data_IF_154278612968
#
_entry.id   IF_154278612968
#
_cell.length_a   1.000
_cell.length_b   1.000
_cell.length_c   1.000
_cell.angle_alpha   90.00
_cell.angle_beta   90.00
_cell.angle_gamma   90.00
#
_symmetry.space_group_name_H-M   'P 1'
#
loop_
_entity.id
_entity.type
_entity.pdbx_description
1 polymer ?
#
# COMPACT_ATOMS: atom_id res chain seq x y z
N UNK A 1 6.11 24.36 -31.61
CA UNK A 1 6.11 23.64 -30.68
C UNK A 1 4.98 23.08 -30.70
N UNK A 2 5.13 21.35 -30.10
CA UNK A 2 4.41 20.23 -30.39
C UNK A 2 4.05 19.68 -29.53
N UNK A 3 2.53 19.89 -28.88
CA UNK A 3 2.45 19.28 -27.77
C UNK A 3 1.77 17.85 -28.33
N UNK A 4 2.83 16.91 -28.26
CA UNK A 4 2.16 15.54 -28.29
C UNK A 4 0.72 14.96 -28.01
N UNK A 5 -0.10 14.71 -28.07
CA UNK A 5 -1.44 14.33 -27.12
C UNK A 5 -0.55 12.99 -26.66
N UNK A 6 -1.21 12.82 -25.61
CA UNK A 6 -0.50 12.00 -24.96
C UNK A 6 -1.44 11.34 -25.21
N UNK A 7 -1.77 9.75 -26.29
CA UNK A 7 -2.10 8.65 -26.36
C UNK A 7 -2.48 8.28 -25.14
N UNK A 8 -3.32 8.15 -23.95
CA UNK A 8 -4.00 7.61 -22.99
C UNK A 8 -3.84 6.49 -23.31
N UNK A 9 -3.39 5.83 -22.07
CA UNK A 9 -3.37 4.04 -22.61
C UNK A 9 -4.31 3.32 -21.89
N UNK A 10 -4.91 1.82 -22.11
CA UNK A 10 -5.93 1.24 -22.23
C UNK A 10 -5.87 0.86 -20.68
N UNK A 11 -4.99 1.08 -20.01
CA UNK A 11 -5.00 1.09 -18.65
C UNK A 11 -5.61 2.35 -17.92
N UNK A 12 -4.86 3.67 -18.31
CA UNK A 12 -5.17 4.74 -17.97
C UNK A 12 -6.44 5.26 -18.01
N UNK A 13 -7.28 4.35 -19.20
CA UNK A 13 -8.80 4.77 -19.28
C UNK A 13 -9.33 3.59 -18.48
N UNK A 14 -8.96 2.39 -18.53
CA UNK A 14 -9.81 1.84 -17.43
C UNK A 14 -9.95 2.36 -16.19
N UNK A 15 -8.44 3.07 -15.87
CA UNK A 15 -8.83 3.30 -14.09
C UNK A 15 -9.70 5.05 -14.01
N UNK A 16 -9.76 5.92 -15.44
CA UNK A 16 -10.64 6.87 -15.48
C UNK A 16 -11.93 6.39 -15.19
N UNK A 17 -12.34 4.89 -15.66
CA UNK A 17 -13.69 4.78 -16.12
C UNK A 17 -13.68 4.27 -15.11
N UNK A 18 -13.55 3.54 -13.85
CA UNK A 18 -13.52 3.44 -12.52
C UNK A 18 -13.48 4.92 -11.62
N UNK A 19 -12.81 5.20 -11.91
CA UNK A 19 -12.94 6.61 -10.99
C UNK A 19 -14.52 7.55 -11.29
N UNK A 20 -14.72 7.50 -12.95
CA UNK A 20 -15.72 8.19 -12.90
C UNK A 20 -17.47 7.34 -12.17
N UNK A 21 -17.20 6.11 -11.96
CA UNK A 21 -18.36 5.35 -11.04
C UNK A 21 -18.46 5.44 -9.70
N UNK A 22 -17.35 5.84 -9.15
CA UNK A 22 -16.97 6.08 -7.87
C UNK A 22 -16.97 7.50 -7.52
N UNK A 23 -16.98 8.50 -8.08
CA UNK A 23 -17.62 9.89 -8.02
C UNK A 23 -19.07 9.87 -8.43
N UNK A 24 -19.50 9.40 -9.32
CA UNK A 24 -20.44 9.58 -9.51
C UNK A 24 -21.45 9.47 -8.74
N UNK A 25 -21.08 7.90 -8.13
CA UNK A 25 -22.03 7.11 -7.13
C UNK A 25 -21.98 8.12 -5.78
N UNK A 26 -20.99 9.34 -5.79
CA UNK A 26 -20.82 9.88 -4.51
C UNK A 26 -21.88 11.28 -4.98
N UNK A 27 -22.22 11.45 -5.65
CA UNK A 27 -23.26 12.50 -6.70
C UNK A 27 -22.64 13.73 -6.96
N UNK A 28 -21.26 13.37 -7.74
CA UNK A 28 -20.59 14.62 -8.52
C UNK A 28 -20.49 14.67 -9.66
N UNK A 29 -20.42 15.17 -10.44
CA UNK A 29 -20.28 14.99 -12.25
C UNK A 29 -19.14 15.01 -12.62
N UNK A 30 -18.71 14.26 -13.83
CA UNK A 30 -17.57 13.72 -14.01
C UNK A 30 -16.89 14.24 -15.29
N UNK A 31 -16.05 14.74 -15.54
CA UNK A 31 -15.59 14.57 -17.12
C UNK A 31 -14.38 14.23 -17.21
N UNK A 32 -14.02 13.64 -18.23
CA UNK A 32 -12.97 13.09 -18.83
C UNK A 32 -12.93 14.19 -19.50
N UNK A 33 -11.24 14.36 -20.38
CA UNK A 33 -10.39 14.99 -21.23
C UNK A 33 -11.35 16.66 -21.06
N UNK A 34 -11.49 17.33 -20.21
CA UNK A 34 -11.82 18.27 -20.53
C UNK A 34 -11.17 19.34 -21.01
N UNK A 35 -12.15 20.18 -21.60
CA UNK A 35 -11.73 21.69 -22.25
C UNK A 35 -11.15 22.26 -22.11
N UNK A 36 -9.94 22.91 -22.14
CA UNK A 36 -9.41 24.07 -21.73
C UNK A 36 -10.29 25.57 -22.06
N UNK A 37 -10.85 25.51 -22.80
CA UNK A 37 -12.05 26.29 -22.72
C UNK A 37 -12.96 26.61 -21.40
N UNK A 38 -13.39 25.81 -21.18
CA UNK A 38 -14.31 25.62 -19.80
C UNK A 38 -13.50 24.80 -18.27
N UNK A 39 -12.28 25.34 -18.07
CA UNK A 39 -11.54 25.36 -17.26
C UNK A 39 -11.42 27.04 -16.16
N UNK A 40 -11.29 26.81 -15.02
CA UNK A 40 -11.20 28.41 -14.10
C UNK A 40 -9.59 28.58 -14.58
N UNK A 41 -9.59 30.02 -15.02
CA UNK A 41 -8.07 30.61 -14.94
C UNK A 41 -7.03 30.33 -14.34
N UNK A 42 -7.60 30.24 -13.12
CA UNK A 42 -6.00 29.90 -11.87
C UNK A 42 -5.46 28.67 -12.47
N UNK A 43 -5.94 27.56 -13.21
CA UNK A 43 -5.32 26.16 -14.02
C UNK A 43 -4.49 26.55 -14.91
N UNK A 44 -4.09 27.95 -15.61
CA UNK A 44 -3.55 28.63 -16.78
C UNK A 44 -3.63 27.83 -17.59
N UNK A 45 -2.44 27.27 -18.10
CA UNK A 45 -2.18 25.79 -19.31
C UNK A 45 -2.21 24.36 -18.69
N UNK A 46 -2.69 24.17 -17.39
CA UNK A 46 -2.76 23.08 -17.16
C UNK A 46 -4.38 22.55 -17.38
N UNK A 47 -4.35 20.94 -18.13
CA UNK A 47 -5.43 20.44 -18.24
C UNK A 47 -5.35 19.20 -17.45
N UNK A 48 -5.80 18.85 -16.70
CA UNK A 48 -6.04 17.86 -16.16
C UNK A 48 -7.07 16.35 -16.72
N UNK A 49 -6.49 14.94 -16.60
CA UNK A 49 -7.36 14.12 -17.16
C UNK A 49 -8.64 13.91 -16.92
N UNK A 50 -8.76 14.37 -15.69
CA UNK A 50 -10.28 14.28 -15.42
C UNK A 50 -10.72 15.69 -14.73
N UNK A 51 -11.90 15.54 -14.44
CA UNK A 51 -12.64 16.52 -13.10
C UNK A 51 -14.04 16.41 -12.31
N UNK A 52 -14.02 16.31 -11.39
CA UNK A 52 -15.38 16.04 -10.66
C UNK A 52 -15.40 17.13 -10.26
N UNK A 53 -17.18 17.33 -10.39
CA UNK A 53 -17.62 18.57 -9.49
C UNK A 53 -18.76 17.92 -8.76
N UNK A 54 -19.17 18.60 -7.72
CA UNK A 54 -20.39 19.09 -6.69
C UNK A 54 -20.45 20.14 -6.32
N UNK A 55 -21.68 20.77 -5.43
CA UNK A 55 -21.66 22.06 -5.09
C UNK A 55 -20.64 22.15 -4.00
N UNK A 56 -19.69 23.30 -4.10
CA UNK A 56 -18.73 23.76 -3.24
C UNK A 56 -17.42 22.62 -3.26
N UNK A 57 -17.44 22.08 -4.02
CA UNK A 57 -16.45 20.54 -3.99
C UNK A 57 -15.95 20.14 -5.57
N UNK A 58 -14.63 20.37 -6.27
CA UNK A 58 -14.21 20.14 -7.49
C UNK A 58 -12.85 19.65 -6.84
N UNK A 59 -12.62 18.57 -8.10
CA UNK A 59 -11.23 17.83 -7.79
C UNK A 59 -11.02 17.47 -9.48
N UNK A 60 -9.70 17.66 -9.41
CA UNK A 60 -8.68 17.77 -11.04
C UNK A 60 -7.77 16.78 -10.67
N UNK A 61 -8.36 15.41 -11.58
CA UNK A 61 -7.56 14.46 -11.49
C UNK A 61 -6.73 14.03 -12.60
N UNK A 62 -5.56 13.59 -12.07
CA UNK A 62 -4.69 13.44 -13.16
C UNK A 62 -3.80 11.14 -12.95
N UNK A 63 -4.08 10.92 -13.70
CA UNK A 63 -3.46 9.66 -13.96
C UNK A 63 -2.26 9.73 -14.45
N UNK A 64 -1.32 8.77 -13.55
CA UNK A 64 0.10 8.02 -13.76
C UNK A 64 0.32 7.22 -14.18
N UNK A 65 1.40 6.68 -14.91
CA UNK A 65 1.69 5.43 -14.68
C UNK A 65 2.66 4.81 -13.60
N UNK A 66 3.55 5.92 -13.19
CA UNK A 66 3.90 5.43 -12.36
C UNK A 66 4.46 6.52 -11.62
N UNK A 67 5.13 6.38 -10.26
CA UNK A 67 5.69 7.11 -9.48
C UNK A 67 7.08 7.42 -9.50
N UNK A 68 7.40 8.73 -10.85
CA UNK A 68 9.03 8.67 -10.28
C UNK A 68 9.32 10.33 -9.77
N UNK A 69 10.79 10.16 -9.15
CA UNK A 69 10.86 11.51 -8.64
C UNK A 69 10.86 12.27 -10.06
N UNK A 70 10.87 12.46 -11.22
CA UNK A 70 11.06 13.94 -12.02
C UNK A 70 9.53 14.02 -11.95
N UNK A 71 8.53 12.95 -12.19
CA UNK A 71 7.07 12.96 -11.94
C UNK A 71 6.68 13.52 -10.77
N UNK A 72 7.23 13.43 -9.52
CA UNK A 72 7.00 13.90 -8.16
C UNK A 72 7.22 15.86 -8.23
N UNK A 73 8.13 15.87 -8.88
CA UNK A 73 8.21 17.26 -9.48
C UNK A 73 7.40 18.00 -9.97
N UNK A 74 7.21 17.63 -11.00
CA UNK A 74 6.22 17.75 -12.17
C UNK A 74 4.73 17.81 -11.24
N UNK A 75 4.48 17.09 -10.01
CA UNK A 75 2.83 17.27 -9.51
C UNK A 75 2.94 18.18 -8.43
N UNK A 76 4.23 18.41 -7.91
CA UNK A 76 4.10 19.34 -7.13
C UNK A 76 4.25 21.22 -7.38
N UNK A 77 4.46 20.96 -8.75
CA UNK A 77 4.17 22.33 -9.73
C UNK A 77 3.24 22.87 -9.62
N UNK A 78 2.03 21.44 -9.93
CA UNK A 78 0.80 21.59 -10.35
C UNK A 78 -0.10 21.39 -9.25
N UNK A 79 0.37 20.80 -7.74
CA UNK A 79 -0.34 21.09 -6.69
C UNK A 79 -0.48 22.67 -6.27
N UNK A 80 0.66 23.63 -6.86
CA UNK A 80 0.92 24.94 -6.43
C UNK A 80 -0.05 25.37 -6.63
N UNK A 81 -0.79 25.03 -8.25
CA UNK A 81 -1.79 25.75 -8.85
C UNK A 81 -2.87 25.98 -8.21
N UNK A 82 -3.14 25.41 -7.35
CA UNK A 82 -4.80 24.83 -6.20
C UNK A 82 -4.56 25.79 -4.84
N UNK A 83 -3.59 26.27 -5.09
CA UNK A 83 -3.39 27.16 -3.09
C UNK A 83 -3.89 28.17 -3.48
N UNK A 84 -4.83 28.09 -2.40
CA UNK A 84 -5.88 29.39 -2.54
C UNK A 84 -7.06 29.62 -3.15
N UNK A 85 -7.67 27.81 -3.25
CA UNK A 85 -9.20 27.26 -3.91
C UNK A 85 -9.22 26.69 -3.20
N UNK A 86 -10.29 26.75 -2.14
CA UNK A 86 -10.27 25.64 -1.17
C UNK A 86 -11.35 25.16 -1.61
N UNK A 87 -12.42 25.20 -2.65
CA UNK A 87 -13.38 24.66 -3.26
C UNK A 87 -12.64 23.67 -4.38
N UNK A 88 -11.41 23.90 -4.21
CA UNK A 88 -10.63 23.17 -5.38
C UNK A 88 -9.78 21.83 -4.77
N UNK A 89 -9.69 20.16 -5.19
CA UNK A 89 -8.94 19.70 -4.45
C UNK A 89 -7.90 19.30 -5.77
N UNK A 90 -6.67 18.89 -5.93
CA UNK A 90 -5.47 17.79 -6.92
C UNK A 90 -5.56 16.56 -6.56
N UNK A 91 -6.24 15.46 -7.04
CA UNK A 91 -5.74 14.49 -6.82
C UNK A 91 -4.90 13.68 -8.00
N UNK A 92 -4.29 12.64 -7.59
CA UNK A 92 -3.38 11.75 -8.24
C UNK A 92 -3.55 10.48 -8.31
N UNK A 93 -4.46 9.79 -9.62
CA UNK A 93 -4.28 8.45 -10.00
C UNK A 93 -3.38 7.97 -10.59
N UNK A 94 -2.59 6.59 -9.94
CA UNK A 94 -1.70 5.60 -10.34
C UNK A 94 -2.62 4.47 -11.34
N UNK A 95 -2.64 4.50 -12.60
CA UNK A 95 -3.02 3.92 -13.93
C UNK A 95 -2.31 2.13 -13.82
N UNK A 96 -1.27 1.95 -13.92
CA UNK A 96 -0.24 0.95 -13.49
C UNK A 96 -0.35 0.91 -11.94
N UNK A 97 -1.15 -0.60 -11.87
CA UNK A 97 -0.66 -1.86 -10.81
C UNK A 97 0.59 -2.10 -11.79
N UNK A 98 1.59 -2.10 -10.99
CA UNK A 98 3.03 -2.55 -11.48
C UNK A 98 2.97 -4.22 -11.22
N UNK A 99 2.38 -5.28 -12.19
CA UNK A 99 2.70 -6.89 -11.71
C UNK A 99 3.91 -6.82 -10.86
N UNK A 100 4.82 -6.10 -10.51
CA UNK A 100 5.85 -6.75 -9.35
C UNK A 100 5.39 -5.88 -7.94
N UNK A 101 4.44 -5.42 -8.01
CA UNK A 101 3.76 -4.93 -6.93
C UNK A 101 2.25 -5.18 -6.36
N UNK A 102 1.70 -5.67 -7.20
CA UNK A 102 0.37 -6.74 -6.99
C UNK A 102 0.95 -8.37 -7.00
N UNK A 103 1.55 -8.48 -6.12
CA UNK A 103 1.63 -10.44 -6.25
C UNK A 103 0.13 -10.90 -5.47
N UNK A 104 -0.57 -11.92 -6.48
CA UNK A 104 -1.57 -12.51 -6.32
C UNK A 104 -1.44 -14.03 -5.04
N UNK A 105 -0.88 -13.56 -4.15
CA UNK A 105 -0.78 -14.12 -2.96
C UNK A 105 -2.02 -14.71 -2.47
N UNK A 106 -1.86 -16.15 -2.44
CA UNK A 106 -3.52 -16.68 -1.49
C UNK A 106 -3.02 -16.71 -0.64
N UNK A 107 -4.36 -16.71 0.37
CA UNK A 107 -4.01 -16.38 1.47
C UNK A 107 -4.42 -17.92 2.35
N UNK A 108 -3.11 -17.97 2.77
CA UNK A 108 -2.71 -19.44 3.69
C UNK A 108 -3.58 -20.04 4.37
N UNK A 109 -4.14 -21.20 4.82
CA UNK A 109 -5.08 -21.89 5.54
C UNK A 109 -3.69 -22.51 6.74
N UNK A 110 -4.87 -21.50 8.04
CA UNK A 110 -4.21 -21.59 9.48
C UNK A 110 -3.20 -23.16 10.14
N UNK A 111 -4.05 -24.04 9.25
CA UNK A 111 -3.38 -25.41 9.54
C UNK A 111 -1.45 -25.10 9.01
N UNK A 112 -1.65 -24.52 7.72
CA UNK A 112 -0.25 -24.68 7.11
C UNK A 112 0.29 -23.48 7.56
N UNK A 113 -0.23 -22.26 8.32
CA UNK A 113 0.83 -21.43 9.01
C UNK A 113 1.65 -22.21 10.45
N UNK A 114 0.44 -22.87 11.12
CA UNK A 114 0.78 -23.76 12.47
C UNK A 114 2.00 -24.82 11.51
N UNK A 115 1.59 -25.38 10.82
CA UNK A 115 3.02 -26.45 10.17
C UNK A 115 4.08 -25.78 9.75
N UNK A 116 3.82 -24.42 9.32
CA UNK A 116 5.61 -24.02 9.19
C UNK A 116 5.56 -22.69 10.54
N UNK A 117 5.14 -22.86 11.06
CA UNK A 117 5.79 -22.31 12.55
C UNK A 117 6.25 -23.59 13.25
N UNK A 118 6.18 -24.89 13.08
CA UNK A 118 7.02 -26.12 13.56
C UNK A 118 8.38 -25.94 12.87
N UNK A 119 8.50 -25.62 11.87
CA UNK A 119 9.70 -25.23 10.59
C UNK A 119 10.84 -24.07 11.18
N UNK A 120 9.90 -23.09 12.04
CA UNK A 120 10.82 -21.89 12.50
C UNK A 120 11.36 -22.42 13.90
N UNK A 121 10.49 -23.14 14.43
CA UNK A 121 11.20 -23.91 15.73
C UNK A 121 12.22 -24.89 15.72
N UNK A 122 12.03 -25.41 14.65
CA UNK A 122 13.13 -26.56 14.10
C UNK A 122 14.63 -25.58 13.83
N UNK A 123 14.75 -24.50 13.28
CA UNK A 123 15.55 -23.73 12.47
C UNK A 123 16.00 -23.04 14.13
N UNK A 124 15.27 -22.92 14.60
CA UNK A 124 15.65 -22.23 16.62
C UNK A 124 17.05 -23.14 16.43
N UNK A 125 16.39 -24.21 17.05
CA UNK A 125 17.15 -25.72 17.42
C UNK A 125 18.07 -26.05 16.99
N UNK A 126 18.58 -25.43 15.38
CA UNK A 126 19.52 -25.80 14.79
C UNK A 126 20.87 -24.85 14.75
N UNK A 127 20.40 -23.77 15.45
CA UNK A 127 21.16 -22.29 15.91
C UNK A 127 20.80 -21.58 14.30
N UNK A 128 19.72 -22.02 13.21
CA UNK A 128 19.73 -21.02 11.94
C UNK A 128 18.78 -19.93 12.26
N UNK A 129 19.23 -18.88 13.64
CA UNK A 129 18.42 -17.94 13.92
C UNK A 129 17.96 -16.66 12.83
N UNK A 130 18.61 -16.60 11.98
CA UNK A 130 18.30 -15.60 10.45
C UNK A 130 17.17 -16.22 10.21
N UNK A 131 17.33 -17.29 9.59
CA UNK A 131 16.73 -17.98 9.21
C UNK A 131 15.17 -18.57 9.54
N UNK A 132 15.25 -18.87 10.95
CA UNK A 132 14.31 -19.00 11.71
C UNK A 132 13.37 -17.77 11.97
N UNK A 133 13.89 -16.45 12.17
CA UNK A 133 13.25 -15.03 12.31
C UNK A 133 12.58 -14.72 10.83
N UNK A 134 13.30 -14.79 9.95
CA UNK A 134 12.85 -14.11 8.81
C UNK A 134 11.44 -14.77 8.07
N UNK A 135 11.47 -16.30 8.72
CA UNK A 135 10.52 -17.10 7.87
C UNK A 135 9.71 -17.05 9.14
N UNK A 136 9.34 -16.89 10.54
CA UNK A 136 8.72 -16.04 11.11
C UNK A 136 8.17 -14.88 10.79
N UNK A 137 8.67 -13.84 10.20
CA UNK A 137 8.08 -12.62 10.03
C UNK A 137 7.27 -13.10 8.76
N UNK A 138 7.73 -14.16 7.55
CA UNK A 138 6.78 -14.14 6.59
C UNK A 138 5.56 -14.84 6.79
N UNK A 139 5.85 -15.42 7.94
CA UNK A 139 4.36 -15.72 8.37
C UNK A 139 3.36 -15.27 9.23
N UNK A 140 4.03 -13.86 10.05
CA UNK A 140 2.97 -13.59 10.12
C UNK A 140 2.73 -11.91 9.37
N UNK A 141 3.33 -11.83 8.30
CA UNK A 141 2.71 -11.39 6.86
C UNK A 141 1.18 -12.16 6.91
N UNK A 142 1.80 -13.82 6.37
CA UNK A 142 1.13 -14.55 5.95
C UNK A 142 -0.80 -14.81 7.12
N UNK A 143 -0.46 -14.53 8.30
CA UNK A 143 -1.29 -14.22 9.34
C UNK A 143 -2.38 -13.38 8.97
N UNK A 144 -1.85 -12.07 8.76
CA UNK A 144 -2.73 -10.99 8.62
C UNK A 144 -3.16 -11.22 7.29
N UNK A 145 -2.96 -11.56 6.34
CA UNK A 145 -3.61 -11.69 4.97
C UNK A 145 -4.73 -12.58 4.95
N UNK A 146 -4.73 -13.77 5.45
CA UNK A 146 -5.39 -15.15 6.22
C UNK A 146 -6.50 -14.22 6.61
N UNK A 147 -6.23 -13.10 7.74
CA UNK A 147 -7.19 -12.79 8.84
C UNK A 147 -8.33 -11.57 7.99
N UNK A 148 -7.34 -10.75 7.20
CA UNK A 148 -8.36 -9.85 6.28
C UNK A 148 -9.05 -11.04 5.20
N UNK A 149 -8.79 -11.50 4.93
CA UNK A 149 -9.71 -12.37 3.65
C UNK A 149 -9.31 -12.13 2.24
N UNK A 150 -8.30 -11.29 1.72
CA UNK A 150 -8.09 -10.63 0.43
C UNK A 150 -7.79 -11.27 -0.12
N UNK A 151 -8.30 -11.66 -1.26
CA UNK A 151 -7.84 -12.68 -2.46
C UNK A 151 -6.10 -12.14 -3.35
N UNK A 152 -6.35 -10.65 -2.87
CA UNK A 152 -4.99 -10.01 -3.49
C UNK A 152 -4.50 -9.18 -2.75
N UNK A 153 -3.36 -9.64 -2.25
CA UNK A 153 -2.30 -9.15 -1.24
C UNK A 153 -1.43 -7.78 -2.11
N UNK A 154 -1.59 -6.56 -1.52
CA UNK A 154 -0.53 -5.84 -1.96
C UNK A 154 0.58 -5.98 -0.84
N UNK A 155 2.14 -5.84 -1.22
CA UNK A 155 3.25 -5.82 -0.28
C UNK A 155 2.71 -4.50 0.52
N UNK A 156 2.65 -5.25 1.93
CA UNK A 156 2.83 -4.32 2.86
C UNK A 156 3.83 -3.57 3.87
N UNK A 157 4.46 -2.85 4.21
CA UNK A 157 5.30 -2.53 4.46
C UNK A 157 5.46 -3.54 5.97
N UNK A 158 6.45 -3.43 6.53
CA UNK A 158 6.87 -4.39 8.20
C UNK A 158 5.85 -3.92 9.45
N UNK A 159 5.72 -2.12 9.29
CA UNK A 159 5.41 -1.43 10.45
C UNK A 159 3.42 -1.72 9.88
N UNK A 160 2.71 -1.79 8.91
CA UNK A 160 1.61 -2.14 8.52
C UNK A 160 0.87 -3.21 8.65
N UNK A 161 2.00 -4.49 8.45
CA UNK A 161 1.45 -5.62 9.03
C UNK A 161 1.27 -6.03 10.24
N UNK A 162 1.83 -5.02 11.64
CA UNK A 162 1.80 -5.31 13.08
C UNK A 162 0.51 -4.14 13.12
N UNK A 163 0.39 -3.18 12.82
CA UNK A 163 -0.52 -2.73 12.73
C UNK A 163 -2.11 -2.51 12.23
N UNK A 164 -2.11 -3.72 10.62
CA UNK A 164 -3.19 -4.49 10.59
C UNK A 164 -3.65 -5.25 11.51
N UNK A 165 -2.97 -6.01 12.52
CA UNK A 165 -3.02 -7.17 12.69
C UNK A 165 -3.61 -6.55 14.38
N UNK A 166 -3.05 -5.52 14.89
CA UNK A 166 -3.70 -4.80 16.10
C UNK A 166 -4.87 -4.03 15.70
N UNK A 167 -5.16 -3.40 14.60
CA UNK A 167 -6.33 -3.26 14.16
C UNK A 167 -7.61 -3.78 13.92
N UNK A 168 -7.29 -5.04 13.69
CA UNK A 168 -8.52 -6.20 13.73
C UNK A 168 -8.62 -6.94 14.93
N UNK A 169 -7.63 -6.73 16.16
CA UNK A 169 -7.89 -7.09 17.50
C UNK A 169 -7.36 -8.38 17.08
N UNK A 170 -6.66 -8.65 16.82
CA UNK A 170 -5.88 -9.78 16.57
C UNK A 170 -4.59 -10.01 17.65
N UNK A 171 -3.99 -8.83 17.85
CA UNK A 171 -3.34 -8.75 18.95
C UNK A 171 -2.91 -7.13 19.73
N UNK A 172 -3.25 -7.46 20.97
CA UNK A 172 -3.22 -6.34 21.49
C UNK A 172 -1.87 -5.04 21.34
N UNK A 173 -2.56 -3.88 21.67
CA UNK A 173 -1.64 -2.54 21.15
C UNK A 173 0.25 -2.36 21.70
N UNK A 174 -0.16 -2.70 22.67
CA UNK A 174 1.01 -2.88 23.58
C UNK A 174 2.13 -3.93 22.80
N UNK A 175 1.48 -5.03 22.12
CA UNK A 175 2.08 -6.00 21.72
C UNK A 175 3.02 -5.39 20.55
N UNK A 176 1.93 -4.58 19.87
CA UNK A 176 2.40 -3.68 18.42
C UNK A 176 3.72 -2.89 18.79
N UNK A 177 3.62 -2.32 19.95
CA UNK A 177 4.25 -1.42 20.51
C UNK A 177 5.96 -2.10 20.26
N UNK A 178 5.55 -3.45 21.39
CA UNK A 178 7.25 -4.00 21.76
C UNK A 178 7.70 -4.68 20.30
N UNK A 179 6.95 -5.16 19.37
CA UNK A 179 7.47 -5.71 18.38
C UNK A 179 8.49 -4.45 16.70
N UNK A 180 8.14 -3.29 17.65
CA UNK A 180 9.22 -2.27 16.55
C UNK A 180 10.03 -2.31 17.08
N UNK A 181 10.56 -2.69 17.36
CA UNK A 181 12.39 -3.37 17.58
C UNK A 181 12.70 -4.43 16.45
N UNK A 182 11.80 -5.70 16.63
CA UNK A 182 11.81 -6.58 15.62
C UNK A 182 12.00 -6.36 13.80
N UNK A 183 11.20 -5.09 13.33
CA UNK A 183 11.13 -4.70 12.22
C UNK A 183 12.96 -3.95 11.92
N UNK A 184 13.23 -3.15 13.33
CA UNK A 184 14.48 -2.77 13.11
C UNK A 184 15.40 -3.99 12.42
N UNK A 185 15.61 -5.08 13.24
CA UNK A 185 16.06 -6.56 13.21
C UNK A 185 15.58 -6.85 12.11
N UNK A 186 15.01 -7.13 11.57
CA UNK A 186 14.24 -7.53 9.85
C UNK A 186 14.70 -6.74 8.93
N UNK A 187 15.06 -5.71 8.77
CA UNK A 187 15.55 -5.04 8.27
C UNK A 187 16.99 -5.12 7.58
N UNK A 188 18.03 -4.78 9.39
CA UNK A 188 19.10 -5.00 9.16
C UNK A 188 19.32 -6.49 8.40
N UNK A 189 18.69 -7.23 9.19
CA UNK A 189 18.93 -8.63 7.98
C UNK A 189 18.70 -9.26 6.76
N UNK A 190 17.52 -8.68 6.46
CA UNK A 190 17.46 -8.48 4.79
C UNK A 190 18.23 -7.67 4.14
N UNK A 191 18.88 -6.90 4.65
CA UNK A 191 20.14 -5.58 3.58
C UNK A 191 20.95 -5.92 4.01
N UNK A 192 21.21 -7.29 4.62
CA UNK A 192 22.54 -8.07 4.75
C UNK A 192 23.54 -8.03 6.01
N UNK A 193 23.40 -7.35 6.60
CA UNK A 193 23.80 -6.81 8.18
C UNK A 193 24.05 -8.03 8.78
N UNK A 194 25.14 -8.59 9.00
CA UNK A 194 25.73 -10.14 9.09
C UNK A 194 26.20 -9.53 10.66
N UNK A 195 26.46 -8.47 11.34
CA UNK A 195 26.92 -8.05 12.83
C UNK A 195 25.24 -8.63 13.44
N UNK A 196 23.95 -8.66 12.84
CA UNK A 196 22.85 -8.35 13.68
C UNK A 196 22.74 -9.81 13.79
N UNK A 197 22.03 -10.90 14.68
CA UNK A 197 21.50 -11.74 15.11
C UNK A 197 20.31 -12.04 15.91
N UNK A 198 19.57 -12.50 15.52
CA UNK A 198 18.15 -12.17 15.79
C UNK A 198 18.38 -13.84 17.23
N UNK A 199 17.62 -13.39 18.44
CA UNK A 199 17.85 -14.10 19.49
C UNK A 199 16.93 -15.35 19.40
N UNK A 200 16.97 -16.59 20.05
CA UNK A 200 15.76 -17.10 20.27
C UNK A 200 14.09 -16.47 21.07
N UNK A 201 14.82 -15.36 21.75
CA UNK A 201 13.47 -14.85 22.29
C UNK A 201 12.64 -14.12 21.19
N UNK A 202 13.47 -13.64 20.40
CA UNK A 202 13.28 -12.78 19.12
C UNK A 202 12.03 -13.37 18.13
N UNK A 203 12.38 -14.41 17.92
CA UNK A 203 12.01 -15.70 17.12
C UNK A 203 10.69 -16.34 17.95
N UNK A 204 10.47 -16.43 19.07
CA UNK A 204 9.99 -16.91 20.28
C UNK A 204 8.66 -15.85 20.55
N UNK A 205 8.98 -14.75 20.32
CA UNK A 205 7.96 -13.20 20.66
C UNK A 205 7.59 -13.23 19.14
N UNK A 206 8.17 -13.82 17.90
CA UNK A 206 7.41 -13.84 16.68
C UNK A 206 6.05 -14.95 16.84
N UNK A 207 6.67 -15.89 17.27
CA UNK A 207 5.99 -17.19 17.03
C UNK A 207 4.66 -17.27 18.03
N UNK A 208 4.63 -16.70 19.19
CA UNK A 208 4.09 -16.54 20.39
C UNK A 208 2.83 -15.48 19.53
N UNK A 209 3.05 -14.44 19.07
CA UNK A 209 2.32 -13.67 18.31
C UNK A 209 1.20 -14.00 16.72
N UNK A 210 2.21 -14.83 16.19
CA UNK A 210 1.79 -15.49 15.64
C UNK A 210 0.23 -16.55 16.09
N UNK A 211 0.21 -17.21 16.94
CA UNK A 211 -0.38 -18.24 17.73
C UNK A 211 -1.39 -17.04 18.42
N UNK A 212 -0.86 -16.46 18.96
CA UNK A 212 -2.05 -15.07 19.42
C UNK A 212 -3.27 -14.48 18.53
N UNK A 213 -2.67 -14.19 17.40
CA UNK A 213 -3.69 -13.82 16.02
C UNK A 213 -4.07 -14.74 15.33
N UNK A 214 -4.11 -16.17 15.36
CA UNK A 214 -4.67 -17.52 15.27
C UNK A 214 -5.46 -17.65 15.98
N UNK A 215 -5.42 -17.38 17.25
CA UNK A 215 -6.98 -18.05 18.22
C UNK A 215 -8.11 -16.99 18.14
N UNK A 216 -8.96 -17.76 17.79
CA UNK A 216 -9.98 -17.40 17.66
C UNK A 216 -10.45 -16.44 19.08
N UNK A 217 -11.01 -15.26 19.02
CA UNK A 217 -11.42 -13.98 19.98
C UNK A 217 -12.56 -14.08 20.51
#
# INVERSE_FOLDING_TARGET
MNTARHQASQEELNMLASLRRQYESKGFSFEMEPDLQGLPDFLQSYVPDAIARKAGENVAIEVRKSRSRASEFSLHQIRSLFDGHPDWTFAVAYAAEDPLKTLTIKPAAVPAIRRQLADVRALITQGQSRAAFLLAWSLLEATLLNVEGEQEARPRTPASVLQGLAMLGRIKPETERRLRSAILLRNAVVHGDLTMEPTEQDVDTLANVIEEALSEV
#
